data_IF_787445045870
#
_entry.id   IF_787445045870
#
_cell.length_a   1.000
_cell.length_b   1.000
_cell.length_c   1.000
_cell.angle_alpha   90.00
_cell.angle_beta   90.00
_cell.angle_gamma   90.00
#
_symmetry.space_group_name_H-M   'P 1'
#
loop_
_entity.id
_entity.type
_entity.pdbx_description
1 polymer ?
#
# COMPACT_ATOMS: atom_id res chain seq x y z
N UNK A 1 11.54 -27.42 -0.21
CA UNK A 1 12.66 -27.81 -1.27
C UNK A 1 13.25 -26.30 -0.83
N UNK A 2 14.68 -26.76 -0.53
CA UNK A 2 15.36 -25.40 0.60
C UNK A 2 15.90 -24.19 -0.60
N UNK A 3 15.44 -23.12 -0.18
CA UNK A 3 15.49 -21.87 -1.11
C UNK A 3 17.29 -21.40 -0.76
N UNK A 4 18.03 -21.49 -2.03
CA UNK A 4 19.56 -21.06 -1.76
C UNK A 4 19.44 -20.10 -0.66
N UNK A 5 20.99 -20.20 0.18
CA UNK A 5 21.50 -19.81 1.13
C UNK A 5 21.59 -18.16 0.72
N UNK A 6 20.82 -17.37 -0.01
CA UNK A 6 20.53 -15.70 -0.04
C UNK A 6 20.70 -15.07 1.27
N UNK A 7 20.55 -13.59 0.83
CA UNK A 7 20.05 -12.91 1.95
C UNK A 7 18.85 -12.75 2.25
N UNK A 8 18.28 -12.22 3.24
CA UNK A 8 17.03 -11.91 3.30
C UNK A 8 16.23 -10.82 1.88
N UNK A 9 17.16 -10.17 1.95
CA UNK A 9 16.55 -8.93 0.32
C UNK A 9 16.59 -9.60 -0.62
N UNK A 10 17.41 -10.85 -0.64
CA UNK A 10 17.25 -11.86 -1.90
C UNK A 10 16.36 -12.54 -2.20
N UNK A 11 15.82 -13.43 -1.09
CA UNK A 11 14.68 -13.79 -0.83
C UNK A 11 13.36 -13.27 -0.87
N UNK A 12 13.03 -12.18 -0.76
CA UNK A 12 12.00 -10.78 -0.53
C UNK A 12 12.09 -10.56 -2.07
N UNK A 13 13.15 -10.68 -2.89
CA UNK A 13 13.26 -10.25 -4.16
C UNK A 13 12.45 -11.27 -5.44
N UNK A 14 12.58 -12.61 -4.70
CA UNK A 14 13.04 -13.71 -5.54
C UNK A 14 11.48 -14.30 -5.09
N UNK A 15 10.65 -14.10 -4.39
CA UNK A 15 9.38 -14.79 -3.47
C UNK A 15 8.28 -13.82 -3.73
N UNK A 16 7.43 -14.59 -4.24
CA UNK A 16 5.98 -13.69 -4.94
C UNK A 16 5.42 -12.89 -3.81
N UNK A 17 4.64 -11.62 -3.52
CA UNK A 17 4.17 -11.41 -2.38
C UNK A 17 3.05 -12.16 -1.85
N UNK A 18 2.56 -13.09 -2.95
CA UNK A 18 1.46 -14.01 -2.48
C UNK A 18 1.86 -15.55 -1.81
N UNK A 19 3.28 -16.28 -1.65
CA UNK A 19 4.14 -17.10 -1.57
C UNK A 19 4.35 -16.42 -0.49
N UNK A 20 4.82 -15.47 0.03
CA UNK A 20 5.21 -14.30 1.53
C UNK A 20 3.92 -14.42 2.49
N UNK A 21 3.02 -14.01 1.89
CA UNK A 21 1.53 -13.78 3.11
C UNK A 21 0.67 -14.72 2.77
N UNK A 22 0.54 -15.76 1.81
CA UNK A 22 -0.61 -16.47 1.68
C UNK A 22 0.06 -18.40 1.54
N UNK A 23 1.21 -18.59 1.24
CA UNK A 23 1.71 -19.51 1.53
C UNK A 23 2.88 -19.73 2.41
N UNK A 24 2.86 -19.38 3.57
CA UNK A 24 3.58 -19.93 4.55
C UNK A 24 5.10 -19.21 4.65
N UNK A 25 5.46 -18.66 3.37
CA UNK A 25 7.21 -18.40 3.31
C UNK A 25 7.70 -16.89 4.37
N UNK A 26 6.30 -16.40 4.52
CA UNK A 26 6.85 -15.30 5.76
C UNK A 26 7.24 -16.19 7.08
N UNK A 27 6.78 -16.96 7.67
CA UNK A 27 7.28 -18.12 8.94
C UNK A 27 8.60 -18.81 8.52
N UNK A 28 8.85 -19.14 7.54
CA UNK A 28 10.24 -19.59 6.71
C UNK A 28 11.22 -18.38 6.78
N UNK A 29 10.94 -17.32 6.40
CA UNK A 29 11.70 -16.58 6.38
C UNK A 29 12.11 -15.82 7.78
N UNK A 30 11.04 -15.79 8.54
CA UNK A 30 11.45 -14.75 9.92
C UNK A 30 11.97 -16.09 10.82
N UNK A 31 12.22 -17.32 10.65
CA UNK A 31 13.01 -18.51 11.53
C UNK A 31 14.34 -18.11 10.34
N UNK A 32 14.27 -17.92 10.08
CA UNK A 32 16.17 -17.20 9.40
C UNK A 32 17.06 -16.67 10.84
N UNK A 33 18.34 -17.00 11.07
CA UNK A 33 19.21 -16.12 11.87
C UNK A 33 19.47 -14.60 11.65
N UNK A 34 18.87 -13.67 12.49
CA UNK A 34 18.97 -12.52 12.45
C UNK A 34 17.93 -11.92 11.93
N UNK A 35 17.01 -12.49 11.21
CA UNK A 35 16.18 -11.94 10.64
C UNK A 35 15.38 -10.84 11.05
N UNK A 36 14.80 -10.27 12.06
CA UNK A 36 14.41 -9.31 12.58
C UNK A 36 15.35 -7.79 12.22
N UNK A 37 16.95 -8.38 12.67
CA UNK A 37 17.47 -6.91 12.65
C UNK A 37 18.03 -6.70 10.97
N UNK A 38 17.80 -7.94 9.95
CA UNK A 38 17.97 -7.74 8.42
C UNK A 38 16.84 -7.51 7.58
N UNK A 39 15.84 -7.37 8.39
CA UNK A 39 14.46 -6.73 8.05
C UNK A 39 14.70 -5.11 8.35
N UNK A 40 14.86 -4.88 9.13
CA UNK A 40 14.98 -3.59 9.78
C UNK A 40 16.14 -3.00 9.11
N UNK A 41 17.24 -3.69 8.36
CA UNK A 41 17.88 -2.95 7.23
C UNK A 41 17.34 -2.70 6.73
N UNK A 42 16.89 -3.48 5.72
CA UNK A 42 15.83 -3.14 4.62
C UNK A 42 15.46 -1.87 4.61
N UNK A 43 14.18 -1.82 5.83
CA UNK A 43 12.70 -0.87 6.21
C UNK A 43 13.86 0.43 6.21
N UNK A 44 14.69 1.09 6.78
CA UNK A 44 15.71 1.95 7.10
C UNK A 44 16.51 2.34 5.91
N UNK A 45 16.40 1.57 4.98
CA UNK A 45 17.41 1.72 3.32
C UNK A 45 16.58 3.31 2.63
N UNK A 46 17.41 4.43 2.73
CA UNK A 46 16.94 5.23 2.34
C UNK A 46 17.03 5.35 0.78
N UNK A 47 18.08 4.28 -0.37
CA UNK A 47 17.89 3.82 -1.45
C UNK A 47 17.44 2.43 -1.81
N UNK A 48 16.41 2.39 -1.01
CA UNK A 48 15.52 0.88 -1.12
C UNK A 48 14.41 0.76 -1.52
N UNK A 49 14.05 -0.09 -2.78
CA UNK A 49 12.63 -0.20 -3.18
C UNK A 49 11.70 0.14 -2.61
N UNK A 50 10.68 0.91 -2.73
CA UNK A 50 9.82 1.20 -1.39
C UNK A 50 9.00 -0.43 -1.72
N UNK A 51 8.42 -1.31 -2.43
CA UNK A 51 7.87 -2.07 -2.23
C UNK A 51 8.57 -3.27 -1.39
N UNK A 52 9.86 -3.61 -1.89
CA UNK A 52 10.64 -4.49 -0.92
C UNK A 52 10.48 -3.87 0.75
N UNK A 53 10.65 -2.48 1.01
CA UNK A 53 10.69 -2.00 2.15
C UNK A 53 9.52 -2.25 2.80
N UNK A 54 8.13 -2.25 2.26
CA UNK A 54 6.90 -2.51 2.53
C UNK A 54 7.01 -3.86 3.37
N UNK A 55 6.93 -4.54 2.21
CA UNK A 55 7.08 -5.82 2.52
C UNK A 55 7.89 -6.75 3.97
N UNK A 56 8.80 -5.74 3.92
CA UNK A 56 9.81 -6.17 5.15
C UNK A 56 8.90 -5.88 6.52
N UNK A 57 8.58 -4.45 6.01
CA UNK A 57 7.96 -3.60 7.22
C UNK A 57 6.93 -4.88 8.05
N UNK A 58 6.23 -5.05 6.94
CA UNK A 58 5.17 -6.53 7.14
C UNK A 58 5.74 -7.23 7.93
N UNK A 59 6.11 -8.06 7.47
CA UNK A 59 6.94 -9.23 8.15
C UNK A 59 7.61 -8.53 9.18
N UNK A 60 7.86 -7.53 9.87
CA UNK A 60 8.39 -6.98 11.51
C UNK A 60 7.04 -6.79 12.07
N UNK A 61 6.01 -6.95 11.31
CA UNK A 61 4.53 -6.52 12.33
C UNK A 61 4.37 -7.68 12.39
N UNK A 62 4.59 -8.95 11.79
CA UNK A 62 3.74 -10.22 11.75
C UNK A 62 4.69 -10.95 12.70
N UNK A 63 5.95 -10.24 13.36
CA UNK A 63 7.30 -10.32 14.37
C UNK A 63 6.72 -9.92 15.40
N UNK A 64 5.55 -8.98 15.39
CA UNK A 64 5.35 -8.00 16.80
C UNK A 64 5.93 -6.88 17.02
N UNK A 65 6.71 -6.18 15.99
CA UNK A 65 7.55 -5.01 16.07
C UNK A 65 5.89 -4.13 15.19
N UNK A 66 6.34 -2.81 16.08
CA UNK A 66 5.47 -1.26 15.77
C UNK A 66 5.67 -1.20 14.05
N UNK A 67 4.76 -0.36 13.39
CA UNK A 67 5.34 0.40 12.19
C UNK A 67 6.09 1.84 12.45
N UNK A 68 6.92 1.63 12.02
CA UNK A 68 7.75 3.13 12.26
C UNK A 68 7.00 4.21 11.25
N UNK A 69 6.50 5.05 11.86
CA UNK A 69 6.32 6.61 11.06
C UNK A 69 6.56 6.93 10.28
N UNK A 70 8.41 6.68 9.91
CA UNK A 70 8.83 7.04 8.63
C UNK A 70 8.35 5.77 7.36
N UNK A 71 7.68 5.16 7.64
CA UNK A 71 7.17 4.06 6.64
C UNK A 71 5.81 4.77 5.81
N UNK A 72 5.47 6.02 6.31
CA UNK A 72 3.85 6.45 6.14
C UNK A 72 3.98 6.51 4.72
N UNK A 73 5.01 7.44 4.16
CA UNK A 73 5.42 8.14 3.03
C UNK A 73 5.47 6.88 1.93
N UNK A 74 6.62 5.48 2.46
CA UNK A 74 7.30 4.91 1.66
C UNK A 74 5.75 3.96 1.42
N UNK A 75 4.58 3.67 2.00
CA UNK A 75 3.15 2.53 1.41
C UNK A 75 2.71 3.71 1.16
N UNK A 76 2.15 5.40 0.44
CA UNK A 76 1.93 5.49 -0.40
C UNK A 76 2.65 5.52 -1.48
N UNK A 77 4.22 5.83 -1.36
CA UNK A 77 4.51 5.90 -3.16
C UNK A 77 5.25 4.77 -3.79
N UNK A 78 4.43 3.43 -2.51
CA UNK A 78 4.51 2.07 -3.32
C UNK A 78 3.24 1.85 -3.99
N UNK A 79 2.50 2.78 -4.23
CA UNK A 79 0.89 2.19 -4.78
C UNK A 79 1.08 1.99 -6.32
N UNK A 80 1.29 3.28 -6.40
CA UNK A 80 1.71 3.25 -8.34
C UNK A 80 2.11 2.41 -8.34
N UNK A 81 3.32 2.01 -8.30
CA UNK A 81 4.40 1.00 -8.52
C UNK A 81 4.38 -0.68 -8.15
N UNK A 82 2.62 -0.63 -7.53
CA UNK A 82 2.48 -2.08 -7.20
C UNK A 82 2.54 -3.06 -8.01
N UNK A 83 3.28 -4.00 -7.58
CA UNK A 83 3.44 -5.57 -8.40
C UNK A 83 2.01 -6.19 -8.64
N UNK A 84 0.90 -5.94 -7.72
CA UNK A 84 -0.50 -6.70 -7.45
C UNK A 84 -1.02 -4.98 -6.62
N UNK A 85 -2.29 -4.74 -7.10
CA UNK A 85 -3.00 -3.69 -6.15
C UNK A 85 -3.69 -4.62 -4.79
N UNK A 86 -4.16 -5.79 -5.71
CA UNK A 86 -5.03 -6.17 -3.97
C UNK A 86 -4.57 -6.36 -3.04
N UNK A 87 -3.29 -6.41 -2.85
CA UNK A 87 -2.37 -5.95 -1.14
C UNK A 87 -2.95 -4.95 -0.27
N UNK A 88 -3.24 -3.61 -1.38
CA UNK A 88 -3.83 -2.30 -0.97
C UNK A 88 -4.79 -2.38 -0.74
N UNK A 89 -5.88 -3.02 -1.69
CA UNK A 89 -7.37 -3.09 -1.81
C UNK A 89 -8.10 -2.69 -3.15
N UNK A 90 -9.34 -2.96 -3.20
CA UNK A 90 -9.90 -2.27 -4.11
C UNK A 90 -10.79 -1.57 -3.81
N UNK A 91 -10.80 -0.17 -4.58
CA UNK A 91 -11.80 1.35 -3.91
C UNK A 91 -13.14 0.49 -3.93
N UNK A 92 -13.68 0.69 -2.82
CA UNK A 92 -15.33 0.62 -2.63
C UNK A 92 -15.55 -0.56 -2.00
N UNK A 93 -14.78 -1.54 -2.03
CA UNK A 93 -15.01 -2.95 -1.67
C UNK A 93 -14.13 -3.32 -0.76
N UNK A 94 -13.21 -3.19 -0.74
CA UNK A 94 -11.80 -4.03 0.58
C UNK A 94 -11.03 -3.52 0.63
N UNK A 95 -10.22 -3.33 1.93
CA UNK A 95 -9.00 -3.19 2.17
C UNK A 95 -7.94 -4.52 2.00
N UNK A 96 -6.64 -4.33 1.51
CA UNK A 96 -5.80 -5.74 1.34
C UNK A 96 -5.01 -5.17 3.00
N UNK A 97 -3.86 -6.02 3.07
CA UNK A 97 -2.70 -6.11 4.18
C UNK A 97 -2.08 -4.84 4.07
N UNK A 98 -1.35 -4.61 3.07
CA UNK A 98 -0.87 -3.33 2.98
C UNK A 98 -1.81 -1.60 3.06
N UNK A 99 -2.73 -1.80 2.87
CA UNK A 99 -4.03 -0.55 2.59
C UNK A 99 -4.76 -0.38 4.28
N UNK A 100 -4.36 -1.90 5.00
CA UNK A 100 -4.73 -1.24 6.43
C UNK A 100 -3.85 -0.74 6.87
N UNK A 101 -2.56 -0.95 6.64
CA UNK A 101 -1.41 -0.77 7.40
C UNK A 101 -1.31 1.16 6.89
N UNK A 102 -1.65 1.17 5.75
CA UNK A 102 -2.14 2.67 5.42
C UNK A 102 -2.78 3.58 6.19
N UNK A 103 -3.94 2.79 6.54
CA UNK A 103 -4.92 3.67 7.45
C UNK A 103 -4.62 3.41 8.92
N UNK A 104 -4.06 2.55 9.31
CA UNK A 104 -3.58 2.59 10.60
C UNK A 104 -2.28 3.74 10.90
N UNK A 105 -1.50 4.52 9.68
CA UNK A 105 -0.71 5.89 9.83
C UNK A 105 -1.62 6.69 9.80
N UNK A 106 -3.43 6.77 9.64
CA UNK A 106 -4.03 7.93 10.05
C UNK A 106 -3.72 8.77 9.17
N UNK A 107 -3.97 10.02 10.00
CA UNK A 107 -3.81 11.77 9.35
C UNK A 107 -2.51 11.48 8.36
N UNK A 108 -1.88 11.08 9.51
CA UNK A 108 -0.16 11.03 8.54
C UNK A 108 0.04 10.94 7.32
N UNK A 109 -0.76 9.32 6.94
CA UNK A 109 -0.95 9.22 5.22
C UNK A 109 -1.48 10.35 4.47
N UNK A 110 -2.46 11.20 4.76
CA UNK A 110 -3.09 12.08 4.02
C UNK A 110 -2.24 12.38 3.07
N UNK A 111 -1.10 13.67 3.32
CA UNK A 111 -0.75 14.32 2.29
C UNK A 111 0.02 13.21 0.78
N UNK A 112 0.52 12.25 1.25
CA UNK A 112 0.97 11.22 0.76
C UNK A 112 0.08 10.30 -0.34
N UNK A 113 -1.21 10.28 0.11
CA UNK A 113 -1.93 9.84 -0.67
C UNK A 113 -2.74 11.01 -1.58
N UNK A 114 -2.86 12.45 -1.33
CA UNK A 114 -2.99 13.40 -2.15
C UNK A 114 -2.01 13.16 -3.69
N UNK A 115 -1.29 13.48 -3.41
CA UNK A 115 -0.05 13.20 -4.26
C UNK A 115 -0.75 12.27 -5.48
N UNK A 116 -1.05 11.11 -5.07
CA UNK A 116 -1.11 9.99 -5.89
C UNK A 116 -3.32 9.97 -6.80
N UNK A 117 -3.61 11.14 -6.18
CA UNK A 117 -5.26 11.21 -6.43
C UNK A 117 -5.75 11.40 -7.77
N UNK A 118 -4.61 12.18 -8.61
CA UNK A 118 -4.70 12.27 -9.59
C UNK A 118 -3.90 10.88 -10.95
N UNK A 119 -3.34 9.94 -10.52
CA UNK A 119 -2.45 9.05 -10.94
C UNK A 119 -3.60 8.58 -11.77
N UNK A 120 -3.83 8.47 -13.13
CA UNK A 120 -4.52 7.43 -13.61
C UNK A 120 -4.40 6.00 -14.03
N UNK A 121 -3.10 5.56 -13.92
CA UNK A 121 -2.68 4.08 -14.06
C UNK A 121 -3.41 3.68 -13.44
N UNK A 122 -4.08 2.55 -14.35
CA UNK A 122 -5.19 1.20 -14.03
C UNK A 122 -4.74 0.35 -12.94
N UNK A 123 -5.77 0.22 -11.92
CA UNK A 123 -5.24 -0.75 -11.08
C UNK A 123 -4.81 -2.38 -11.79
N UNK A 124 -3.54 -2.73 -11.34
CA UNK A 124 -3.47 -4.13 -11.57
C UNK A 124 -3.92 -5.27 -10.38
N UNK A 125 -4.93 -5.92 -10.38
CA UNK A 125 -5.39 -6.62 -9.94
C UNK A 125 -5.16 -8.07 -10.26
N UNK A 126 -5.67 -9.26 -10.00
CA UNK A 126 -5.67 -10.83 -10.56
C UNK A 126 -6.98 -11.61 -9.29
N UNK A 127 -7.30 -13.09 -10.18
CA UNK A 127 -8.40 -13.70 -9.62
C UNK A 127 -9.58 -12.65 -9.62
N UNK A 128 -10.44 -12.80 -8.44
CA UNK A 128 -12.29 -12.36 -8.68
C UNK A 128 -11.94 -11.01 -8.94
N UNK A 129 -11.12 -10.10 -8.21
CA UNK A 129 -11.12 -8.91 -8.41
C UNK A 129 -10.53 -8.13 -9.55
N UNK A 130 -10.25 -8.41 -10.45
CA UNK A 130 -9.59 -8.35 -11.81
C UNK A 130 -10.52 -8.18 -12.46
N UNK A 131 -11.55 -8.76 -12.62
CA UNK A 131 -13.30 -8.15 -13.43
C UNK A 131 -13.69 -6.86 -13.11
N UNK A 132 -13.80 -6.68 -11.68
CA UNK A 132 -14.19 -5.92 -11.26
C UNK A 132 -13.56 -4.22 -11.33
N UNK A 133 -12.37 -4.71 -11.04
CA UNK A 133 -11.44 -3.44 -11.27
C UNK A 133 -11.29 -2.85 -12.63
N UNK A 134 -11.17 -3.92 -13.85
CA UNK A 134 -11.17 -3.50 -15.54
C UNK A 134 -12.50 -3.09 -15.42
N UNK A 135 -13.71 -3.68 -15.22
CA UNK A 135 -14.93 -3.15 -15.38
C UNK A 135 -15.55 -1.61 -15.26
N UNK A 136 -15.14 -1.64 -13.98
CA UNK A 136 -14.96 -0.20 -13.38
C UNK A 136 -14.09 0.85 -13.62
N UNK A 137 -13.01 0.13 -14.31
CA UNK A 137 -12.13 0.96 -14.57
C UNK A 137 -11.09 2.01 -13.38
N UNK A 138 -11.00 0.67 -12.53
CA UNK A 138 -10.15 1.51 -11.39
C UNK A 138 -9.21 1.67 -11.48
N UNK A 139 -8.62 3.29 -11.21
CA UNK A 139 -7.17 3.34 -10.99
C UNK A 139 -6.37 3.69 -9.70
N UNK A 140 -5.29 3.96 -9.77
CA UNK A 140 -4.46 4.74 -8.95
C UNK A 140 -5.37 5.51 -7.83
N UNK A 141 -5.25 6.81 -8.20
CA UNK A 141 -6.14 7.79 -7.76
C UNK A 141 -7.64 7.34 -7.03
N UNK A 142 -8.24 6.66 -7.63
CA UNK A 142 -9.77 5.92 -7.09
C UNK A 142 -8.84 4.88 -5.64
N UNK A 143 -8.16 4.41 -5.75
CA UNK A 143 -7.70 3.72 -4.49
C UNK A 143 -6.63 5.15 -3.15
N UNK A 144 -6.06 5.62 -3.96
CA UNK A 144 -5.58 6.61 -2.81
C UNK A 144 -7.15 7.13 -2.12
N UNK A 145 -7.64 7.90 -2.88
CA UNK A 145 -8.63 8.63 -2.44
C UNK A 145 -10.05 7.52 -1.54
N UNK A 146 -10.19 6.40 -2.05
CA UNK A 146 -10.62 5.40 -1.16
C UNK A 146 -10.46 5.32 0.58
N UNK A 147 -8.58 5.08 0.79
CA UNK A 147 -8.27 5.08 1.44
C UNK A 147 -7.92 6.93 2.54
N UNK A 148 -7.90 7.85 1.62
CA UNK A 148 -8.25 8.99 2.46
C UNK A 148 -9.80 9.15 2.95
N UNK A 149 -10.40 8.74 2.42
CA UNK A 149 -12.21 8.62 2.90
C UNK A 149 -12.58 7.90 3.89
N UNK A 150 -11.21 6.74 3.71
CA UNK A 150 -11.22 5.64 5.32
C UNK A 150 -10.96 6.42 6.68
N UNK A 151 -9.73 6.95 5.87
CA UNK A 151 -9.08 7.70 7.12
C UNK A 151 -9.48 8.77 7.90
N UNK A 152 -10.38 9.59 6.99
CA UNK A 152 -11.46 10.74 7.41
C UNK A 152 -12.42 10.17 7.86
N UNK A 153 -13.15 8.69 8.00
CA UNK A 153 -14.03 7.75 8.82
C UNK A 153 -15.30 8.76 7.61
N UNK A 154 -15.10 8.32 6.38
CA UNK A 154 -16.10 9.09 5.50
C UNK A 154 -16.31 8.11 4.09
N UNK A 155 -17.65 8.32 3.71
CA UNK A 155 -18.36 7.40 2.37
C UNK A 155 -16.85 7.52 1.12
N UNK A 156 -17.17 6.28 0.68
CA UNK A 156 -16.27 6.82 -0.49
C UNK A 156 -17.33 6.74 -1.71
N UNK A 157 -17.35 8.09 -2.63
CA UNK A 157 -18.16 7.96 -3.82
C UNK A 157 -18.17 7.07 -4.95
N UNK A 158 -18.30 5.59 -4.97
CA UNK A 158 -18.27 4.16 -5.99
C UNK A 158 -19.49 4.83 -6.61
N UNK A 159 -18.67 5.16 -7.22
CA UNK A 159 -19.62 5.62 -8.67
C UNK A 159 -19.42 4.63 -9.88
N UNK A 160 -20.22 3.87 -10.45
CA UNK A 160 -20.40 2.61 -11.65
C UNK A 160 -19.58 2.56 -12.57
N UNK A 161 -18.79 4.27 -12.81
CA UNK A 161 -17.83 4.77 -14.05
C UNK A 161 -16.80 5.29 -13.08
N UNK A 162 -15.56 5.65 -14.11
CA UNK A 162 -14.42 6.31 -14.04
C UNK A 162 -14.89 8.14 -14.05
N UNK A 163 -15.90 8.33 -14.92
CA UNK A 163 -16.29 9.62 -15.24
C UNK A 163 -17.05 9.88 -13.72
N UNK A 164 -18.08 9.89 -13.28
CA UNK A 164 -18.66 9.87 -11.89
C UNK A 164 -17.84 9.66 -10.82
N UNK A 165 -16.81 9.19 -10.99
CA UNK A 165 -15.80 8.94 -10.13
C UNK A 165 -14.91 10.56 -9.40
N UNK A 166 -14.25 10.51 -10.78
CA UNK A 166 -13.60 12.00 -11.27
C UNK A 166 -13.73 13.63 -10.07
N UNK A 167 -15.65 13.76 -9.85
CA UNK A 167 -15.65 14.85 -9.97
C UNK A 167 -15.56 14.44 -8.69
N UNK A 168 -16.29 13.50 -7.62
CA UNK A 168 -15.72 14.06 -6.11
C UNK A 168 -14.59 13.56 -5.64
N UNK A 169 -13.64 12.63 -6.29
CA UNK A 169 -12.38 12.58 -6.27
C UNK A 169 -11.28 13.96 -6.14
N UNK A 170 -11.43 15.05 -7.33
CA UNK A 170 -11.22 16.14 -7.67
C UNK A 170 -11.40 17.29 -6.39
N UNK A 171 -12.65 16.86 -5.97
CA UNK A 171 -13.09 17.96 -5.14
C UNK A 171 -12.66 17.43 -3.37
N UNK A 172 -12.61 16.05 -3.02
CA UNK A 172 -12.14 15.49 -2.56
C UNK A 172 -10.41 15.58 -2.01
N UNK A 173 -9.67 16.09 -3.38
CA UNK A 173 -8.45 16.52 -3.36
C UNK A 173 -8.10 18.23 -3.29
N UNK A 174 -8.61 19.10 -3.51
CA UNK A 174 -9.07 20.06 -3.04
C UNK A 174 -9.40 20.55 -1.83
N UNK A 175 -10.00 19.62 -1.49
CA UNK A 175 -10.52 19.80 0.25
C UNK A 175 -9.19 19.42 0.74
N UNK A 176 -8.17 18.33 0.82
CA UNK A 176 -7.94 17.97 1.37
C UNK A 176 -6.32 18.85 1.19
N UNK A 177 -6.36 19.46 0.00
CA UNK A 177 -4.75 20.70 -0.20
C UNK A 177 -5.20 21.90 0.22
N UNK A 178 -6.26 22.21 0.25
CA UNK A 178 -6.44 23.52 1.43
C UNK A 178 -6.11 23.44 3.04
N UNK A 179 -7.01 22.11 3.35
CA UNK A 179 -6.44 21.37 5.12
C UNK A 179 -4.74 21.15 4.88
N UNK A 180 -4.09 20.93 4.14
CA UNK A 180 -2.58 20.64 4.01
C UNK A 180 -2.20 22.20 4.48
N UNK A 181 -2.27 22.97 3.61
CA UNK A 181 -1.87 24.05 3.59
C UNK A 181 -2.22 25.22 5.05
N UNK A 182 -3.44 24.88 5.65
CA UNK A 182 -4.25 25.05 6.80
C UNK A 182 -3.77 24.50 8.33
N UNK A 183 -3.24 23.42 8.25
CA UNK A 183 -2.59 22.95 8.82
C UNK A 183 -1.25 22.47 9.06
N UNK A 184 -0.24 23.05 8.19
CA UNK A 184 1.07 22.68 7.49
C UNK A 184 1.79 21.51 7.56
N UNK A 185 1.03 21.04 7.16
CA UNK A 185 1.65 19.52 6.24
C UNK A 185 2.26 19.60 5.03
N UNK A 186 2.13 20.97 4.57
CA UNK A 186 2.93 21.40 3.79
C UNK A 186 4.04 22.75 4.03
#
# INVERSE_FOLDING_TARGET
MAIGLGTIREALEETSVDAIFLRGEADTILERDRAVEDLQKIVKSERGDHRLRVIAQELLMMAGEEPLNKMVRVYCEAIPGAFMHQWWGLPGHHLGRFGETVIKFREQAIPFLVDEMDNSDALTCLGPDAPIARENEYCVGDLAAYMACLILEREYPDGEDRETRNGPRKALQQELDQLAIAEGWR
#
